data_IF_905871051477
#
_entry.id   IF_905871051477
#
_cell.length_a   1.000
_cell.length_b   1.000
_cell.length_c   1.000
_cell.angle_alpha   90.00
_cell.angle_beta   90.00
_cell.angle_gamma   90.00
#
_symmetry.space_group_name_H-M   'P 1'
#
loop_
_entity.id
_entity.type
_entity.pdbx_description
1 polymer ?
#
# COMPACT_ATOMS: atom_id res chain seq x y z
N UNK A 1 -20.31 25.40 9.47
CA UNK A 1 -19.32 26.60 9.98
C UNK A 1 -18.12 26.97 9.01
N UNK A 2 -17.78 28.72 8.87
CA UNK A 2 -16.43 28.73 8.28
C UNK A 2 -15.34 29.04 9.16
N UNK A 3 -13.99 28.45 8.67
CA UNK A 3 -13.24 28.14 9.40
C UNK A 3 -12.42 29.54 9.55
N UNK A 4 -12.06 29.92 10.86
CA UNK A 4 -11.97 31.37 11.62
C UNK A 4 -9.90 31.52 11.36
N UNK A 5 -10.02 31.76 10.07
CA UNK A 5 -8.11 32.04 9.72
C UNK A 5 -7.28 33.44 10.37
N UNK A 6 -8.45 34.29 11.48
CA UNK A 6 -7.77 35.63 12.02
C UNK A 6 -7.22 34.76 13.31
N UNK A 7 -7.98 33.56 13.75
CA UNK A 7 -7.22 33.25 15.34
C UNK A 7 -6.38 32.19 14.61
N UNK A 8 -6.10 31.22 13.32
CA UNK A 8 -5.17 30.28 13.25
C UNK A 8 -4.15 31.47 12.49
N UNK A 9 -3.54 32.28 12.75
CA UNK A 9 -2.36 33.23 11.60
C UNK A 9 -1.49 32.89 12.69
N UNK A 10 -2.15 33.20 13.86
CA UNK A 10 -0.71 33.24 15.38
C UNK A 10 -0.42 32.02 15.27
N UNK A 11 -0.98 31.04 15.61
CA UNK A 11 -0.83 29.46 15.49
C UNK A 11 0.28 29.16 14.46
N UNK A 12 -0.67 29.72 13.15
CA UNK A 12 0.21 29.24 11.72
C UNK A 12 1.92 29.52 12.16
N UNK A 13 1.87 30.98 12.86
CA UNK A 13 3.13 30.98 12.84
C UNK A 13 4.17 30.01 14.16
N UNK A 14 3.44 29.98 15.51
CA UNK A 14 4.36 29.07 15.99
C UNK A 14 4.67 27.80 15.59
N UNK A 15 3.51 27.26 14.37
CA UNK A 15 4.10 26.65 13.84
C UNK A 15 5.44 26.12 13.42
N UNK A 16 5.52 27.47 12.57
CA UNK A 16 6.49 27.65 11.72
C UNK A 16 8.05 28.07 12.69
N UNK A 17 7.94 28.45 14.05
CA UNK A 17 8.78 28.32 15.03
C UNK A 17 9.29 27.06 15.39
N UNK A 18 8.18 26.79 16.13
CA UNK A 18 8.79 25.35 16.10
C UNK A 18 9.63 24.42 15.06
N UNK A 19 9.05 24.48 14.17
CA UNK A 19 9.08 23.41 12.99
C UNK A 19 11.17 23.89 12.67
N UNK A 20 11.57 25.12 12.40
CA UNK A 20 12.78 25.74 12.78
C UNK A 20 13.33 24.75 13.91
N UNK A 21 13.00 25.06 14.88
CA UNK A 21 14.24 24.29 16.24
C UNK A 21 14.22 22.47 15.89
N UNK A 22 12.94 22.08 15.78
CA UNK A 22 12.69 20.61 15.35
C UNK A 22 13.88 19.99 14.14
N UNK A 23 14.17 21.27 13.54
CA UNK A 23 15.21 20.25 12.26
C UNK A 23 16.26 20.11 12.87
N UNK A 24 17.29 21.24 13.56
CA UNK A 24 18.00 20.86 14.54
C UNK A 24 18.30 19.37 14.82
N UNK A 25 17.27 19.20 15.68
CA UNK A 25 17.15 17.79 16.54
C UNK A 25 16.83 16.95 15.58
N UNK A 26 16.08 16.86 14.65
CA UNK A 26 15.98 15.73 13.43
C UNK A 26 17.28 15.50 12.33
N UNK A 27 17.80 16.27 12.64
CA UNK A 27 18.87 16.69 11.78
C UNK A 27 20.45 15.61 12.10
N UNK A 28 20.21 15.95 13.71
CA UNK A 28 20.81 14.61 14.70
C UNK A 28 20.71 13.27 14.75
N UNK A 29 19.61 13.40 14.82
CA UNK A 29 18.79 11.84 14.79
C UNK A 29 18.94 11.07 13.23
N UNK A 30 19.05 11.95 12.69
CA UNK A 30 18.90 11.22 11.22
C UNK A 30 20.29 10.77 11.00
N UNK A 31 21.64 11.39 11.35
CA UNK A 31 23.48 11.43 11.46
C UNK A 31 23.48 10.01 11.99
N UNK A 32 22.18 9.93 13.23
CA UNK A 32 23.31 8.99 14.31
C UNK A 32 22.24 7.74 14.07
N UNK A 33 21.48 7.71 12.74
CA UNK A 33 20.80 6.69 11.94
C UNK A 33 21.94 6.06 11.03
N UNK A 34 22.15 7.40 10.05
CA UNK A 34 22.74 6.55 9.15
C UNK A 34 24.34 6.15 9.70
N UNK A 35 24.62 6.70 10.78
CA UNK A 35 26.01 5.92 11.24
C UNK A 35 26.04 4.81 11.71
N UNK A 36 24.42 4.08 12.44
CA UNK A 36 24.23 3.14 12.69
C UNK A 36 24.36 2.07 11.50
N UNK A 37 23.03 2.47 10.22
CA UNK A 37 23.25 2.23 9.37
C UNK A 37 24.44 1.33 8.51
N UNK A 38 25.20 2.64 8.54
CA UNK A 38 26.77 2.07 8.45
C UNK A 38 27.59 1.35 9.07
N UNK A 39 27.22 1.45 10.08
CA UNK A 39 28.42 0.53 11.00
C UNK A 39 28.09 -0.93 11.01
N UNK A 40 26.76 -1.38 11.18
CA UNK A 40 25.81 -2.57 11.17
C UNK A 40 25.60 -3.20 9.55
N UNK A 41 26.39 -2.25 7.79
CA UNK A 41 25.90 -2.63 7.23
C UNK A 41 26.10 -4.30 6.88
N UNK A 42 27.04 -4.80 7.20
CA UNK A 42 27.38 -6.22 7.22
C UNK A 42 27.17 -7.45 8.25
N UNK A 43 26.22 -6.90 8.89
CA UNK A 43 25.92 -7.37 10.24
C UNK A 43 24.65 -7.98 10.76
N UNK A 44 24.27 -8.31 9.21
CA UNK A 44 22.48 -9.08 8.94
C UNK A 44 22.37 -10.04 9.82
N UNK A 45 23.08 -11.36 10.30
CA UNK A 45 23.08 -12.15 11.27
C UNK A 45 22.89 -11.36 12.98
N UNK A 46 23.71 -10.59 13.02
CA UNK A 46 23.14 -10.20 14.57
C UNK A 46 21.97 -9.30 14.76
N UNK A 47 21.71 -8.69 14.09
CA UNK A 47 20.17 -7.91 13.88
C UNK A 47 19.33 -8.94 13.40
N UNK A 48 19.58 -10.05 12.86
CA UNK A 48 18.21 -11.08 12.88
C UNK A 48 18.21 -11.64 13.98
N UNK A 49 19.45 -11.76 14.90
CA UNK A 49 19.42 -13.16 16.12
C UNK A 49 18.42 -11.48 17.05
N UNK A 50 19.30 -10.28 16.99
CA UNK A 50 18.61 -9.37 17.86
C UNK A 50 17.02 -8.88 17.69
N UNK A 51 16.46 -8.81 16.53
CA UNK A 51 14.96 -8.88 16.04
C UNK A 51 14.39 -10.02 17.13
N UNK A 52 14.95 -11.32 16.48
CA UNK A 52 13.89 -12.33 17.06
C UNK A 52 13.74 -12.30 18.20
N UNK A 53 15.12 -12.10 19.40
CA UNK A 53 14.82 -11.83 20.54
C UNK A 53 13.78 -10.77 21.51
N UNK A 54 13.45 -9.44 20.14
CA UNK A 54 12.61 -8.50 20.86
C UNK A 54 11.67 -9.41 20.22
N UNK A 55 11.37 -9.49 19.54
CA UNK A 55 10.03 -10.13 19.01
C UNK A 55 9.66 -11.33 19.64
N UNK A 56 10.21 -12.00 20.46
CA UNK A 56 9.89 -13.37 21.26
C UNK A 56 9.13 -12.44 22.47
N UNK A 57 9.75 -11.45 22.87
CA UNK A 57 9.44 -10.46 24.12
C UNK A 57 8.12 -9.29 24.32
N UNK A 58 8.07 -9.13 22.81
CA UNK A 58 7.09 -7.66 22.07
C UNK A 58 6.20 -8.49 20.90
N UNK A 59 4.97 -8.92 21.13
CA UNK A 59 4.61 -9.50 20.03
C UNK A 59 3.74 -8.16 18.88
N UNK A 60 4.13 -7.33 19.49
CA UNK A 60 3.53 -5.72 18.36
C UNK A 60 4.97 -5.51 18.31
N UNK A 61 6.22 -6.02 18.04
CA UNK A 61 7.10 -5.70 17.37
C UNK A 61 7.38 -5.10 16.18
N UNK A 62 6.98 -4.08 15.36
CA UNK A 62 7.01 -3.75 13.68
C UNK A 62 8.37 -3.22 13.24
N UNK A 63 9.14 -3.45 12.49
CA UNK A 63 10.27 -3.84 11.77
C UNK A 63 11.25 -4.29 11.05
N UNK A 64 11.61 -3.31 10.32
CA UNK A 64 12.45 -4.19 8.80
C UNK A 64 13.23 -5.44 10.06
N UNK A 65 13.57 -6.62 9.00
CA UNK A 65 14.70 -7.52 9.23
C UNK A 65 15.50 -7.61 7.94
N UNK A 66 16.86 -7.56 8.18
CA UNK A 66 18.22 -7.68 7.35
C UNK A 66 17.49 -8.89 6.78
N UNK A 67 18.20 -9.36 4.99
CA UNK A 67 18.17 -10.37 4.91
C UNK A 67 19.18 -10.89 4.28
N UNK A 68 19.55 -10.91 3.08
CA UNK A 68 21.13 -10.98 2.71
C UNK A 68 22.17 -9.97 2.00
N UNK A 69 21.22 -8.86 1.83
CA UNK A 69 22.08 -7.52 1.19
C UNK A 69 22.94 -6.84 2.41
N UNK A 70 24.20 -6.04 2.34
CA UNK A 70 24.34 -5.64 2.95
C UNK A 70 23.24 -4.42 3.35
N UNK A 71 22.85 -3.21 4.33
CA UNK A 71 21.86 -2.70 4.73
C UNK A 71 21.70 -1.30 4.06
N UNK A 72 23.26 -1.02 3.29
CA UNK A 72 23.95 0.64 2.74
C UNK A 72 23.74 -0.30 0.87
N UNK A 73 23.58 -0.97 0.92
CA UNK A 73 23.12 -1.45 -0.61
C UNK A 73 22.62 -0.54 -1.58
N UNK A 74 22.38 -0.18 -2.47
CA UNK A 74 21.93 0.48 -3.02
C UNK A 74 22.17 -0.49 -5.28
N UNK A 75 21.55 -0.48 -5.28
CA UNK A 75 21.49 -1.37 -6.85
C UNK A 75 20.51 -0.69 -7.56
N UNK A 76 21.20 -0.40 -8.95
CA UNK A 76 20.85 0.54 -10.23
C UNK A 76 20.07 -0.51 -10.90
N UNK A 77 19.06 -0.29 -11.60
CA UNK A 77 17.94 -0.67 -12.26
C UNK A 77 18.41 -0.93 -14.02
N UNK A 78 18.53 -1.84 -14.60
CA UNK A 78 19.26 -2.23 -15.67
C UNK A 78 17.76 -1.17 -16.55
N UNK A 79 17.89 -0.66 -17.20
CA UNK A 79 17.13 0.14 -18.47
C UNK A 79 17.49 -0.10 -19.53
N UNK A 80 16.64 -0.42 -20.84
CA UNK A 80 14.98 -0.44 -20.45
C UNK A 80 14.47 -1.54 -19.77
N UNK A 81 13.72 -1.84 -19.42
CA UNK A 81 12.84 -3.04 -18.50
C UNK A 81 13.17 -4.32 -19.70
N UNK A 82 13.18 -5.36 -19.46
CA UNK A 82 12.92 -6.70 -20.26
C UNK A 82 11.40 -6.72 -20.71
N UNK A 83 11.47 -7.31 -21.63
CA UNK A 83 9.53 -7.38 -22.26
C UNK A 83 8.95 -8.41 -21.02
N UNK A 84 7.87 -8.21 -20.89
CA UNK A 84 6.55 -8.21 -19.84
C UNK A 84 5.61 -7.86 -19.80
N UNK A 85 4.43 -8.74 -19.48
CA UNK A 85 3.30 -8.11 -19.23
C UNK A 85 2.93 -7.64 -17.64
N UNK A 86 2.07 -6.43 -17.79
CA UNK A 86 2.13 -5.54 -16.50
C UNK A 86 0.54 -5.71 -16.57
N UNK A 87 0.07 -6.24 -14.84
CA UNK A 87 -1.86 -6.42 -14.69
C UNK A 87 -1.17 -5.20 -13.67
N UNK A 88 -1.82 -3.74 -13.57
CA UNK A 88 -2.02 -2.93 -12.33
C UNK A 88 -3.74 -3.27 -11.73
N UNK A 89 -3.76 -3.29 -10.92
CA UNK A 89 -5.48 -3.50 -10.32
C UNK A 89 -5.54 -1.74 -8.82
N UNK A 90 -6.44 -1.55 -9.09
CA UNK A 90 -7.06 -0.64 -8.26
C UNK A 90 -8.41 -0.96 -7.96
N UNK A 91 -8.70 -0.16 -6.67
CA UNK A 91 -10.11 -0.48 -6.22
C UNK A 91 -10.88 0.80 -5.69
N UNK A 92 -12.04 1.08 -6.02
CA UNK A 92 -12.84 1.45 -4.67
C UNK A 92 -14.35 1.22 -4.38
N UNK A 93 -14.77 2.09 -3.48
CA UNK A 93 -16.06 1.32 -3.10
C UNK A 93 -16.98 2.58 -2.38
N UNK A 94 -18.37 1.77 -2.37
CA UNK A 94 -19.22 2.86 -2.13
C UNK A 94 -19.67 1.85 -0.42
N UNK A 95 -19.58 2.85 0.58
CA UNK A 95 -19.54 2.36 1.90
C UNK A 95 -21.18 2.28 2.12
N UNK A 96 -22.06 1.20 2.86
CA UNK A 96 -23.41 1.49 2.94
C UNK A 96 -23.81 2.61 3.62
N UNK A 97 -24.80 3.43 3.14
CA UNK A 97 -25.00 4.66 4.56
C UNK A 97 -26.69 3.73 4.71
N UNK A 98 -27.05 3.88 6.40
CA UNK A 98 -28.27 3.72 6.92
C UNK A 98 -29.19 4.87 6.59
N UNK A 99 -28.69 6.16 6.26
CA UNK A 99 -29.79 7.07 5.99
C UNK A 99 -30.13 7.81 4.33
N UNK A 100 -29.56 6.84 3.75
CA UNK A 100 -29.38 7.07 1.93
C UNK A 100 -30.61 6.53 2.51
N UNK A 101 -31.68 6.55 0.69
CA UNK A 101 -32.79 6.17 0.35
C UNK A 101 -32.89 4.66 0.01
N UNK A 102 -31.89 3.96 -0.17
CA UNK A 102 -31.35 2.60 0.02
C UNK A 102 -30.09 1.97 0.61
N UNK A 103 -30.41 1.10 1.82
CA UNK A 103 -28.88 0.36 2.20
C UNK A 103 -27.74 -0.75 0.93
N UNK A 104 -27.41 0.09 0.36
CA UNK A 104 -25.92 -0.55 -0.37
C UNK A 104 -25.14 -0.21 -0.16
N UNK A 105 -23.70 -1.23 -0.31
CA UNK A 105 -22.75 -1.32 -0.92
C UNK A 105 -22.17 -1.12 -2.55
N UNK A 106 -20.94 -0.67 -2.56
CA UNK A 106 -20.02 -1.42 -3.88
C UNK A 106 -18.61 -1.50 -3.41
N UNK A 107 -18.31 -2.73 -4.23
CA UNK A 107 -16.53 -2.77 -4.48
C UNK A 107 -16.62 -2.71 -5.84
N UNK A 108 -15.67 -1.70 -6.41
CA UNK A 108 -15.74 -1.53 -7.87
C UNK A 108 -14.15 -1.69 -8.23
N UNK A 109 -13.22 -2.54 -8.81
CA UNK A 109 -12.08 -2.82 -9.51
C UNK A 109 -11.96 -2.79 -10.66
N UNK A 110 -10.59 -1.74 -10.67
CA UNK A 110 -10.09 -1.67 -12.73
C UNK A 110 -8.85 -2.17 -12.46
N UNK A 111 -9.04 -2.83 -13.62
CA UNK A 111 -7.01 -3.98 -14.15
C UNK A 111 -6.79 -2.99 -15.21
N UNK A 112 -5.95 -2.58 -15.72
CA UNK A 112 -5.07 -2.08 -16.55
C UNK A 112 -4.26 -2.93 -17.14
N UNK A 113 -4.23 -3.23 -18.36
CA UNK A 113 -2.63 -4.28 -18.82
C UNK A 113 -1.86 -3.67 -20.02
N UNK A 114 -1.22 -3.72 -20.19
CA UNK A 114 -0.18 -3.44 -20.66
C UNK A 114 1.13 -4.45 -21.18
N UNK A 115 1.32 -4.59 -22.04
CA UNK A 115 2.75 -5.39 -22.51
C UNK A 115 3.68 -3.94 -23.39
N UNK A 116 4.60 -3.19 -22.40
CA UNK A 116 5.53 -2.18 -23.41
C UNK A 116 5.84 -2.95 -24.26
N UNK A 117 6.45 -1.92 -25.78
CA UNK A 117 7.38 -2.06 -26.63
C UNK A 117 6.95 -2.90 -27.35
N UNK A 118 5.74 -3.96 -27.16
CA UNK A 118 5.16 -4.86 -28.31
C UNK A 118 4.13 -4.33 -29.20
N UNK A 119 4.23 -2.98 -29.45
CA UNK A 119 2.96 -2.23 -29.99
C UNK A 119 1.99 -2.73 -29.99
N UNK A 120 0.92 -3.35 -29.25
CA UNK A 120 0.01 -4.01 -28.61
C UNK A 120 -0.70 -2.40 -28.16
N UNK A 121 -2.24 -2.81 -28.08
CA UNK A 121 -2.61 -1.58 -27.47
C UNK A 121 -2.99 -2.08 -25.89
N UNK A 122 -2.83 -1.34 -24.93
CA UNK A 122 -3.55 -1.83 -23.75
C UNK A 122 -4.76 -1.94 -23.48
N UNK A 123 -5.36 -3.10 -22.43
CA UNK A 123 -6.94 -3.37 -21.87
C UNK A 123 -7.03 -2.57 -21.14
N UNK A 124 -8.70 -2.34 -21.00
CA UNK A 124 -9.00 -2.19 -19.33
C UNK A 124 -10.20 -2.92 -19.39
N UNK A 125 -9.73 -3.56 -17.60
CA UNK A 125 -11.02 -4.45 -17.38
C UNK A 125 -11.47 -3.55 -16.20
N UNK A 126 -12.95 -3.58 -16.16
CA UNK A 126 -13.64 -3.28 -14.60
C UNK A 126 -15.15 -4.47 -14.13
N UNK A 127 -14.46 -4.61 -12.97
CA UNK A 127 -15.47 -5.59 -12.12
C UNK A 127 -16.45 -5.08 -10.88
N UNK A 128 -17.52 -4.81 -11.02
CA UNK A 128 -18.22 -3.56 -10.55
C UNK A 128 -18.75 -5.41 -9.53
N UNK A 129 -19.25 -5.09 -7.79
CA UNK A 129 -19.73 -6.18 -7.66
C UNK A 129 -20.87 -5.50 -6.50
N UNK A 130 -22.31 -5.57 -6.70
CA UNK A 130 -23.20 -4.94 -5.74
C UNK A 130 -23.37 -5.73 -4.18
N UNK A 131 -23.28 -4.98 -3.24
CA UNK A 131 -23.67 -5.72 -1.94
C UNK A 131 -24.77 -5.37 -1.26
N UNK A 132 -25.32 -6.47 -1.01
CA UNK A 132 -26.88 -6.10 -0.42
C UNK A 132 -26.88 -7.57 0.20
N UNK A 133 -27.97 -7.38 1.67
CA UNK A 133 -28.16 -8.86 2.43
C UNK A 133 -27.48 -9.07 3.24
N UNK A 134 -27.07 -10.36 2.75
CA UNK A 134 -25.63 -11.14 3.68
C UNK A 134 -24.50 -10.16 3.90
N UNK A 135 -23.80 -9.92 2.05
CA UNK A 135 -22.97 -9.34 2.10
C UNK A 135 -22.63 -7.69 3.35
N UNK A 136 -23.96 -7.26 3.45
CA UNK A 136 -24.03 -6.33 4.65
C UNK A 136 -23.91 -6.59 5.37
N UNK A 137 -24.52 -7.93 5.92
CA UNK A 137 -24.78 -7.94 7.12
C UNK A 137 -24.37 -9.38 7.68
N UNK A 138 -22.85 -10.07 7.27
CA UNK A 138 -22.25 -11.32 7.56
C UNK A 138 -21.88 -11.60 8.77
N UNK A 139 -22.44 -11.25 10.09
CA UNK A 139 -22.53 -11.48 11.18
C UNK A 139 -23.86 -10.87 11.91
N UNK A 140 -24.62 -10.46 11.38
CA UNK A 140 -26.00 -9.86 11.83
C UNK A 140 -26.16 -8.43 12.12
N UNK A 141 -24.84 -8.07 12.01
CA UNK A 141 -24.79 -6.24 11.97
C UNK A 141 -24.19 -5.51 10.93
N UNK A 142 -24.25 -4.31 10.43
CA UNK A 142 -23.96 -3.62 8.98
C UNK A 142 -22.33 -3.67 9.24
N UNK A 143 -22.05 -4.07 8.38
CA UNK A 143 -20.41 -4.14 7.32
C UNK A 143 -19.78 -2.97 7.96
N UNK A 144 -18.81 -3.00 8.65
CA UNK A 144 -17.68 -1.88 8.80
C UNK A 144 -17.26 -1.73 7.31
N UNK A 145 -16.74 -0.31 8.03
CA UNK A 145 -15.63 0.40 6.59
C UNK A 145 -14.45 -0.27 6.16
N UNK A 146 -14.19 -0.87 7.16
CA UNK A 146 -12.59 -1.92 7.37
C UNK A 146 -12.99 -3.03 6.68
N UNK A 147 -14.46 -3.80 6.95
CA UNK A 147 -14.57 -4.77 6.10
C UNK A 147 -15.06 -4.34 4.91
N UNK A 148 -15.57 -3.62 3.89
CA UNK A 148 -16.07 -3.01 2.87
C UNK A 148 -14.20 -2.86 2.36
N UNK A 149 -13.47 -2.35 3.03
CA UNK A 149 -12.00 -2.06 2.25
C UNK A 149 -11.49 -3.45 2.49
N UNK A 150 -11.38 -5.07 3.50
CA UNK A 150 -10.76 -6.02 2.84
C UNK A 150 -11.40 -6.24 1.94
N UNK A 151 -12.58 -6.59 1.62
CA UNK A 151 -13.62 -7.38 0.85
C UNK A 151 -12.80 -6.51 -1.15
N UNK A 152 -12.63 -5.36 -0.80
CA UNK A 152 -12.17 -4.45 -2.11
C UNK A 152 -10.72 -5.32 -2.42
N UNK A 153 -10.22 -5.27 -0.97
CA UNK A 153 -8.15 -5.53 -1.51
C UNK A 153 -7.81 -7.21 -1.58
N UNK A 154 -9.41 -7.68 -1.24
CA UNK A 154 -9.66 -9.14 -1.68
C UNK A 154 -9.94 -9.18 -2.85
N UNK A 155 -10.83 -8.66 -3.90
CA UNK A 155 -11.48 -8.35 -5.07
C UNK A 155 -10.05 -8.40 -6.11
N UNK A 156 -9.54 -7.15 -5.55
CA UNK A 156 -8.07 -6.80 -6.37
C UNK A 156 -7.51 -7.82 -6.44
N UNK A 157 -7.07 -8.86 -5.59
CA UNK A 157 -5.99 -10.05 -5.23
C UNK A 157 -6.57 -10.88 -6.38
N UNK A 158 -7.87 -11.30 -5.98
CA UNK A 158 -8.41 -12.50 -6.67
C UNK A 158 -8.65 -12.14 -8.53
N UNK A 159 -9.04 -11.18 -8.69
CA UNK A 159 -9.50 -10.62 -10.29
C UNK A 159 -7.48 -10.39 -10.77
N UNK A 160 -6.44 -10.08 -9.64
CA UNK A 160 -5.02 -10.62 -10.82
C UNK A 160 -4.61 -11.60 -10.69
N UNK A 161 -5.34 -12.61 -9.91
CA UNK A 161 -4.71 -14.16 -9.86
C UNK A 161 -5.69 -14.90 -11.13
N UNK A 162 -6.86 -14.32 -11.33
CA UNK A 162 -7.74 -14.89 -12.27
C UNK A 162 -7.24 -14.52 -13.76
N UNK A 163 -6.48 -13.18 -13.72
CA UNK A 163 -5.94 -12.46 -14.70
C UNK A 163 -5.03 -13.50 -15.50
N UNK A 164 -4.02 -13.25 -14.43
CA UNK A 164 -2.52 -14.04 -14.36
C UNK A 164 -2.59 -15.09 -15.13
N UNK A 165 -3.80 -16.17 -15.27
CA UNK A 165 -3.64 -17.69 -15.81
C UNK A 165 -3.33 -17.22 -16.96
N UNK A 166 -4.73 -16.52 -17.98
CA UNK A 166 -4.07 -16.34 -19.81
C UNK A 166 -3.32 -15.32 -19.92
N UNK A 167 -2.12 -14.95 -18.84
CA UNK A 167 -0.91 -14.13 -19.18
C UNK A 167 0.33 -14.88 -19.48
N UNK A 168 1.27 -14.86 -20.53
CA UNK A 168 2.46 -15.42 -20.79
C UNK A 168 3.23 -14.73 -19.43
N UNK A 169 4.43 -15.69 -19.04
CA UNK A 169 5.37 -15.08 -18.05
C UNK A 169 6.42 -14.23 -19.00
N UNK A 170 7.38 -13.48 -18.64
CA UNK A 170 7.07 -13.14 -17.38
C UNK A 170 5.81 -12.05 -17.45
N UNK A 171 5.53 -11.97 -15.79
CA UNK A 171 4.28 -11.31 -15.55
C UNK A 171 4.28 -10.53 -14.64
N UNK A 172 4.17 -9.40 -14.05
CA UNK A 172 4.29 -8.27 -13.03
C UNK A 172 2.78 -7.93 -12.77
N UNK A 173 2.47 -8.06 -11.66
CA UNK A 173 1.29 -7.46 -11.08
C UNK A 173 1.18 -6.72 -9.68
N UNK A 174 0.77 -5.54 -10.31
CA UNK A 174 1.30 -4.37 -9.09
C UNK A 174 -0.44 -3.52 -8.35
N UNK A 175 -0.21 -3.31 -7.44
CA UNK A 175 -1.50 -2.54 -6.65
C UNK A 175 -0.98 -1.55 -5.74
N UNK A 176 -1.71 -0.59 -5.45
CA UNK A 176 -1.66 0.63 -5.05
C UNK A 176 -1.02 0.43 -3.14
N UNK A 177 -0.59 0.73 -2.95
CA UNK A 177 -0.64 0.49 -1.35
C UNK A 177 0.39 -0.85 -1.46
N UNK A 178 0.28 -1.27 0.95
CA UNK A 178 1.06 -2.47 0.88
C UNK A 178 0.51 -3.69 0.53
N UNK A 179 1.04 -4.74 0.43
CA UNK A 179 0.60 -6.09 0.19
C UNK A 179 0.16 -6.58 2.36
N UNK A 180 0.94 -6.06 2.63
CA UNK A 180 0.89 -6.21 4.31
C UNK A 180 -1.14 -5.84 4.60
N UNK A 181 -2.08 -6.50 4.84
CA UNK A 181 -3.12 -6.15 5.16
C UNK A 181 -3.04 -6.01 6.84
N UNK A 182 -3.62 -4.47 7.22
CA UNK A 182 -3.70 -4.09 8.57
C UNK A 182 -4.67 -5.03 9.22
N UNK A 183 -4.37 -5.75 10.22
CA UNK A 183 -5.21 -6.43 10.99
C UNK A 183 -5.30 -5.74 12.45
N UNK A 184 -6.20 -5.35 12.90
CA UNK A 184 -6.84 -5.13 14.14
C UNK A 184 -7.41 -6.64 14.65
N UNK A 185 -6.48 -7.37 15.72
CA UNK A 185 -7.40 -9.04 16.03
C UNK A 185 -8.95 -8.50 16.37
N UNK A 186 -9.99 -8.47 15.40
CA UNK A 186 -11.10 -8.55 14.95
C UNK A 186 -11.89 -9.90 15.21
N UNK A 187 -12.67 -10.46 16.54
CA UNK A 187 -13.02 -11.39 16.13
C UNK A 187 -14.21 -12.35 15.14
N UNK A 188 -14.24 -10.90 14.31
CA UNK A 188 -15.39 -11.09 12.92
C UNK A 188 -14.88 -12.59 12.63
N UNK A 189 -15.84 -13.46 12.50
CA UNK A 189 -15.66 -14.58 11.48
C UNK A 189 -15.78 -13.95 9.72
N UNK A 190 -15.95 -13.04 9.46
CA UNK A 190 -16.65 -12.45 8.27
C UNK A 190 -15.07 -11.90 7.93
N UNK A 191 -14.41 -11.13 9.09
CA UNK A 191 -13.04 -10.73 8.53
C UNK A 191 -12.27 -11.82 7.99
N UNK A 192 -11.85 -12.98 9.40
CA UNK A 192 -11.49 -13.88 8.57
C UNK A 192 -11.44 -14.65 7.35
N UNK A 193 -13.05 -14.77 6.70
CA UNK A 193 -13.11 -15.26 6.00
C UNK A 193 -12.25 -14.88 4.52
N UNK A 194 -12.74 -13.63 4.41
CA UNK A 194 -12.07 -13.19 3.25
C UNK A 194 -10.81 -13.20 3.38
N UNK A 195 -10.04 -12.26 4.33
CA UNK A 195 -8.42 -12.24 4.76
C UNK A 195 -8.05 -14.42 4.10
N UNK A 196 -8.67 -14.82 4.57
CA UNK A 196 -8.00 -16.37 3.83
C UNK A 196 -8.05 -16.37 2.29
N UNK A 197 -9.61 -15.80 1.52
CA UNK A 197 -9.39 -15.83 0.70
C UNK A 197 -8.41 -14.53 -0.23
N UNK A 198 -7.68 -13.59 0.38
CA UNK A 198 -6.82 -12.69 0.24
C UNK A 198 -5.27 -13.74 0.20
N UNK A 199 -4.73 -14.82 1.34
CA UNK A 199 -3.83 -15.39 1.40
C UNK A 199 -4.08 -16.56 0.14
N UNK A 200 -5.36 -17.05 -0.27
CA UNK A 200 -5.24 -18.01 -1.32
C UNK A 200 -5.08 -17.53 -2.76
N UNK A 201 -5.76 -16.33 -3.05
CA UNK A 201 -4.96 -15.20 -4.37
C UNK A 201 -3.63 -15.26 -4.56
N UNK A 202 -2.94 -15.12 -3.44
CA UNK A 202 -1.55 -14.59 -3.01
C UNK A 202 -1.10 -16.10 -3.13
N UNK A 203 -1.55 -16.95 -3.16
CA UNK A 203 -0.80 -18.73 -3.48
C UNK A 203 -0.96 -18.77 -4.52
N UNK A 204 -2.14 -18.65 -5.35
CA UNK A 204 -2.35 -18.57 -6.81
C UNK A 204 -1.33 -18.14 -7.46
N UNK A 205 -1.05 -16.36 -7.16
CA UNK A 205 0.30 -15.71 -7.70
C UNK A 205 1.32 -16.63 -7.64
N UNK A 206 1.93 -17.30 -6.43
CA UNK A 206 3.14 -17.79 -6.39
C UNK A 206 3.08 -19.12 -7.02
N UNK A 207 1.82 -19.76 -6.93
CA UNK A 207 2.15 -21.22 -7.94
C UNK A 207 2.32 -20.47 -9.79
N UNK A 208 1.65 -19.85 -10.29
CA UNK A 208 1.55 -19.14 -11.56
C UNK A 208 3.16 -18.30 -11.59
N UNK A 209 3.92 -18.25 -10.48
CA UNK A 209 5.83 -17.24 -10.78
C UNK A 209 5.26 -15.81 -11.09
N UNK A 210 4.05 -15.25 -10.24
CA UNK A 210 3.90 -13.80 -11.06
C UNK A 210 4.98 -13.23 -10.17
N UNK A 211 5.21 -12.23 -10.78
CA UNK A 211 6.17 -11.08 -9.92
C UNK A 211 4.94 -10.05 -9.40
N UNK A 212 4.56 -10.51 -7.95
CA UNK A 212 3.50 -9.29 -7.41
C UNK A 212 4.51 -8.34 -6.61
N UNK A 213 4.43 -6.92 -6.81
CA UNK A 213 4.53 -6.12 -5.94
C UNK A 213 3.12 -4.92 -5.41
N UNK A 214 3.62 -4.83 -4.35
CA UNK A 214 2.63 -3.38 -3.48
C UNK A 214 3.11 -2.20 -3.76
N UNK A 215 2.83 -1.17 -4.26
CA UNK A 215 3.63 -0.01 -4.16
C UNK A 215 2.99 1.24 -3.70
N UNK A 216 3.89 1.57 -2.53
CA UNK A 216 3.75 2.52 -1.15
C UNK A 216 4.41 4.11 -1.79
N UNK A 217 3.74 5.03 -2.11
CA UNK A 217 4.32 6.43 -2.83
C UNK A 217 4.62 6.74 -1.12
N UNK A 218 5.58 7.59 -1.24
CA UNK A 218 5.94 8.52 0.02
C UNK A 218 5.49 8.29 1.30
N UNK A 219 6.48 6.95 1.67
CA UNK A 219 5.82 5.99 2.74
C UNK A 219 6.46 6.94 3.71
N UNK A 220 5.62 7.08 4.70
CA UNK A 220 5.91 7.67 6.16
C UNK A 220 6.24 6.18 7.44
N UNK A 221 6.33 5.54 7.03
CA UNK A 221 7.57 4.17 7.92
C UNK A 221 8.54 4.57 8.48
N UNK A 222 8.96 4.14 9.61
CA UNK A 222 9.87 3.87 10.43
C UNK A 222 10.55 2.62 10.62
N UNK A 223 10.48 1.49 9.68
CA UNK A 223 10.76 0.37 9.89
C UNK A 223 12.16 0.04 9.91
N UNK A 224 12.92 0.73 9.04
CA UNK A 224 14.37 0.51 9.81
C UNK A 224 14.91 1.74 10.24
N UNK A 225 14.20 2.79 10.78
CA UNK A 225 14.58 2.87 11.87
C UNK A 225 14.76 2.46 12.98
N UNK A 226 13.12 2.26 13.02
CA UNK A 226 13.45 0.88 14.29
C UNK A 226 14.05 0.02 14.05
N UNK A 227 14.24 -0.93 13.38
CA UNK A 227 15.31 -1.48 13.62
C UNK A 227 16.61 -1.28 14.52
N UNK A 228 17.17 0.07 13.77
CA UNK A 228 18.08 0.60 14.21
C UNK A 228 18.04 1.56 15.56
N UNK A 229 17.50 1.12 16.34
CA UNK A 229 16.54 1.91 17.53
C UNK A 229 16.88 0.60 18.86
N UNK A 230 16.27 -0.75 18.14
CA UNK A 230 17.55 -1.75 18.79
C UNK A 230 18.94 -1.84 19.13
N UNK A 231 19.34 -1.70 18.27
CA UNK A 231 20.88 -1.41 18.57
C UNK A 231 21.29 -0.20 18.58
N UNK A 232 20.70 1.44 19.28
CA UNK A 232 21.29 2.30 19.38
C UNK A 232 21.73 2.07 20.65
N UNK A 233 22.74 2.90 21.51
CA UNK A 233 22.84 3.00 22.70
C UNK A 233 22.19 3.00 24.29
N UNK A 234 21.71 2.25 24.69
CA UNK A 234 20.97 2.37 25.74
C UNK A 234 21.10 3.74 26.57
N UNK A 235 19.99 4.89 26.01
CA UNK A 235 20.21 5.97 26.97
C UNK A 235 18.81 5.53 27.60
N UNK A 236 19.02 5.81 29.40
CA UNK A 236 18.01 5.71 30.11
C UNK A 236 16.76 6.49 29.90
N UNK A 237 16.88 7.53 29.51
CA UNK A 237 15.43 8.52 29.21
C UNK A 237 15.03 8.40 27.87
N UNK A 238 15.15 7.23 26.57
CA UNK A 238 14.22 7.88 25.69
C UNK A 238 13.79 6.55 25.13
N UNK A 239 12.49 6.23 25.04
CA UNK A 239 12.09 4.68 24.69
C UNK A 239 12.14 4.61 23.17
N UNK A 240 12.33 5.80 22.29
CA UNK A 240 12.64 5.49 20.83
C UNK A 240 13.64 7.05 20.46
N UNK A 241 14.69 6.57 20.59
CA UNK A 241 15.88 7.79 20.46
C UNK A 241 15.74 8.63 19.20
N UNK A 242 15.12 7.66 17.52
CA UNK A 242 15.40 8.15 16.79
C UNK A 242 13.78 8.57 16.50
N UNK A 243 12.61 8.47 17.10
CA UNK A 243 11.60 9.05 16.65
C UNK A 243 11.67 10.52 16.24
N UNK A 244 10.74 10.63 15.00
CA UNK A 244 10.49 11.39 14.27
C UNK A 244 11.08 11.37 12.72
N UNK A 245 12.35 10.15 12.15
CA UNK A 245 12.99 9.92 11.42
C UNK A 245 12.07 9.06 10.92
N UNK A 246 12.15 9.12 9.23
CA UNK A 246 11.48 8.35 8.41
C UNK A 246 12.67 7.48 7.72
N UNK A 247 12.05 6.22 7.43
CA UNK A 247 13.13 5.17 6.26
C UNK A 247 13.08 5.92 4.80
N UNK A 248 11.99 7.26 4.43
CA UNK A 248 12.67 7.98 3.26
C UNK A 248 13.23 9.05 3.49
N UNK A 249 13.75 9.35 4.89
CA UNK A 249 14.41 10.77 5.24
C UNK A 249 16.32 9.56 5.36
N UNK A 250 16.26 8.38 5.54
CA UNK A 250 17.01 7.78 5.71
C UNK A 250 17.77 7.44 4.22
N UNK A 251 17.08 6.75 3.53
CA UNK A 251 17.61 6.43 1.99
C UNK A 251 17.59 7.97 1.46
N UNK A 252 16.70 9.11 1.57
CA UNK A 252 16.71 10.30 0.36
C UNK A 252 18.27 10.52 -0.29
N UNK A 253 19.71 10.09 0.86
CA UNK A 253 20.59 10.38 0.68
C UNK A 253 21.99 9.36 0.66
N UNK A 254 21.25 8.26 0.02
CA UNK A 254 21.83 6.98 -0.01
C UNK A 254 20.99 6.52 -1.38
N UNK A 255 20.10 6.56 -2.02
CA UNK A 255 19.77 6.05 -3.30
C UNK A 255 19.30 7.49 -4.29
N UNK A 256 20.58 7.14 -5.54
CA UNK A 256 20.70 7.86 -6.34
C UNK A 256 19.27 6.94 -7.09
N UNK A 257 18.75 7.93 -8.23
CA UNK A 257 17.27 7.51 -9.45
C UNK A 257 18.26 6.79 -10.12
N UNK A 258 16.74 5.84 -9.92
CA UNK A 258 17.05 4.63 -10.61
C UNK A 258 17.47 3.16 -9.58
N UNK A 259 17.69 3.77 -8.40
CA UNK A 259 18.46 2.79 -7.58
C UNK A 259 17.40 2.15 -6.64
N UNK A 260 17.18 1.04 -5.88
CA UNK A 260 16.91 0.13 -5.02
C UNK A 260 17.77 0.23 -3.73
N UNK A 261 17.62 0.25 -2.64
CA UNK A 261 18.09 -0.48 -1.14
C UNK A 261 18.00 -1.88 -1.25
N UNK A 262 18.63 -2.00 -0.32
CA UNK A 262 18.50 -3.64 0.30
C UNK A 262 17.07 -4.03 0.50
N UNK A 263 16.83 -5.30 0.72
CA UNK A 263 15.59 -5.89 0.90
C UNK A 263 15.70 -6.31 1.91
N UNK A 264 14.02 -5.73 2.79
CA UNK A 264 14.23 -6.51 4.63
C UNK A 264 13.34 -7.15 4.36
N UNK A 265 12.98 -8.30 5.70
CA UNK A 265 11.99 -8.87 5.96
C UNK A 265 10.88 -7.70 6.56
N UNK A 266 9.64 -7.81 6.76
CA UNK A 266 8.86 -6.95 7.12
C UNK A 266 8.86 -8.07 8.65
N UNK A 267 8.98 -7.28 10.01
CA UNK A 267 8.35 -8.00 11.51
C UNK A 267 6.66 -7.05 11.39
N UNK A 268 6.06 -7.74 11.72
CA UNK A 268 4.88 -7.47 12.12
C UNK A 268 4.07 -8.85 13.30
N UNK A 269 2.91 -7.80 13.64
CA UNK A 269 1.95 -9.08 14.31
C UNK A 269 1.26 -9.84 13.72
N UNK A 270 1.04 -9.35 12.15
CA UNK A 270 0.25 -10.19 11.17
C UNK A 270 0.83 -11.10 10.51
N UNK A 271 2.68 -10.93 10.60
CA UNK A 271 3.51 -11.68 9.78
C UNK A 271 3.75 -13.00 9.83
N UNK A 272 2.74 -13.33 10.82
CA UNK A 272 2.97 -15.35 10.74
C UNK A 272 1.76 -15.30 9.79
N UNK A 273 0.25 -14.76 9.87
CA UNK A 273 -0.16 -15.14 8.62
C UNK A 273 0.16 -15.19 7.50
N UNK A 274 0.83 -14.61 6.96
CA UNK A 274 2.36 -14.55 6.08
C UNK A 274 2.83 -15.63 5.53
N UNK A 275 2.70 -16.89 6.24
CA UNK A 275 3.70 -18.08 6.14
C UNK A 275 4.28 -18.44 5.17
N UNK A 276 5.90 -18.80 5.15
CA UNK A 276 6.80 -19.40 4.00
C UNK A 276 6.87 -18.57 2.89
N UNK A 277 6.34 -19.05 1.49
CA UNK A 277 6.42 -17.92 0.11
C UNK A 277 5.79 -16.72 0.44
N UNK A 278 4.60 -16.65 1.38
CA UNK A 278 4.55 -15.08 1.32
C UNK A 278 4.63 -14.18 1.78
N UNK A 279 5.85 -14.87 2.63
CA UNK A 279 6.39 -13.63 3.76
C UNK A 279 6.78 -12.59 2.83
N UNK A 280 6.10 -11.60 3.73
CA UNK A 280 6.57 -10.02 2.78
C UNK A 280 7.86 -9.75 3.33
N UNK A 281 8.25 -9.19 2.33
CA UNK A 281 9.57 -8.23 2.10
C UNK A 281 9.14 -7.02 1.75
N UNK A 282 10.39 -6.02 1.84
CA UNK A 282 10.40 -4.75 1.03
C UNK A 282 11.71 -4.53 0.50
N UNK A 283 11.67 -3.20 -0.11
CA UNK A 283 12.83 -2.46 -0.28
C UNK A 283 12.57 -1.15 -0.56
N UNK A 284 13.32 0.28 -0.56
CA UNK A 284 12.88 1.66 -0.98
C UNK A 284 13.58 1.68 -2.20
N UNK A 285 12.77 2.51 -3.29
CA UNK A 285 13.61 2.84 -4.45
C UNK A 285 13.43 4.37 -4.52
N UNK A 286 14.06 5.16 -5.46
CA UNK A 286 14.23 6.11 -5.95
C UNK A 286 13.83 6.16 -7.57
N UNK A 287 12.55 6.30 -7.85
CA UNK A 287 12.35 6.60 -9.16
C UNK A 287 12.26 7.98 -9.86
N UNK A 288 12.92 9.08 -8.85
CA UNK A 288 13.39 10.39 -8.96
C UNK A 288 13.92 10.62 -10.21
N UNK A 289 14.08 11.84 -10.48
CA UNK A 289 15.25 12.28 -10.91
C UNK A 289 16.70 12.76 -10.35
N UNK A 290 17.21 13.37 -10.52
CA UNK A 290 18.57 14.37 -10.14
C UNK A 290 18.21 15.43 -9.95
N UNK A 291 18.49 16.21 -8.15
CA UNK A 291 17.78 16.72 -7.77
C UNK A 291 15.99 16.85 -7.15
N UNK A 292 15.45 16.03 -7.87
CA UNK A 292 14.24 15.50 -7.01
C UNK A 292 14.06 14.37 -6.89
N UNK A 293 14.55 13.66 -5.69
CA UNK A 293 14.25 11.92 -5.05
C UNK A 293 12.35 12.08 -5.38
N UNK A 294 12.56 10.93 -5.69
CA UNK A 294 10.53 10.33 -5.00
C UNK A 294 11.30 8.67 -5.02
N UNK A 295 11.22 8.83 -3.71
CA UNK A 295 11.31 7.78 -3.14
C UNK A 295 10.02 7.13 -2.90
N UNK A 296 9.79 5.51 -3.27
CA UNK A 296 8.75 4.35 -2.75
C UNK A 296 9.13 3.59 -1.99
N UNK A 297 8.38 2.43 -1.21
CA UNK A 297 8.60 1.56 -0.59
C UNK A 297 7.68 0.57 -1.61
N UNK A 298 8.66 -0.76 -2.10
CA UNK A 298 8.45 -1.64 -2.74
C UNK A 298 7.92 -3.06 -1.97
N UNK A 299 6.75 -3.52 -1.81
CA UNK A 299 6.29 -4.81 -0.66
C UNK A 299 6.14 -5.78 -1.53
N UNK A 300 6.79 -6.50 -1.70
CA UNK A 300 6.93 -8.17 -2.74
C UNK A 300 6.82 -9.42 -1.61
N UNK A 301 6.29 -10.26 -1.83
CA UNK A 301 6.44 -11.65 -1.47
C UNK A 301 7.80 -12.49 -1.14
N UNK A 302 8.09 -13.26 -0.55
CA UNK A 302 9.46 -14.15 -0.55
C UNK A 302 9.59 -14.66 -1.46
N UNK A 303 8.53 -15.41 -2.38
CA UNK A 303 8.92 -16.03 -3.79
C UNK A 303 9.48 -15.09 -4.92
N UNK A 304 8.87 -13.76 -4.48
CA UNK A 304 9.79 -12.78 -5.51
C UNK A 304 11.58 -12.31 -5.58
N UNK A 305 11.15 -12.39 -3.81
CA UNK A 305 12.72 -12.29 -3.38
C UNK A 305 13.95 -13.08 -3.64
N UNK A 306 13.17 -14.45 -3.75
CA UNK A 306 14.38 -15.43 -4.09
C UNK A 306 14.66 -15.60 -5.52
N UNK A 307 13.78 -14.97 -6.71
CA UNK A 307 14.16 -14.75 -7.64
C UNK A 307 15.04 -13.57 -8.52
N UNK A 308 16.07 -13.42 -8.79
CA UNK A 308 16.93 -12.14 -9.11
C UNK A 308 16.57 -11.73 -9.86
N UNK A 309 16.36 -12.75 -11.09
CA UNK A 309 15.75 -11.76 -12.33
C UNK A 309 14.33 -11.49 -11.89
N UNK A 310 13.45 -12.10 -11.30
CA UNK A 310 12.02 -11.25 -10.75
C UNK A 310 12.22 -9.86 -10.19
N UNK A 311 13.03 -9.96 -9.13
CA UNK A 311 13.15 -8.80 -8.74
C UNK A 311 14.54 -7.37 -9.38
N UNK A 312 15.55 -7.60 -10.42
CA UNK A 312 16.20 -6.98 -11.48
C UNK A 312 14.66 -6.13 -12.43
N UNK A 313 13.72 -7.09 -13.02
CA UNK A 313 12.81 -7.05 -13.75
C UNK A 313 11.41 -5.89 -13.17
N UNK A 314 11.36 -6.49 -12.27
CA UNK A 314 10.20 -5.78 -11.42
C UNK A 314 11.23 -3.84 -11.26
N UNK A 315 12.09 -3.94 -10.71
CA UNK A 315 12.99 -3.02 -10.39
C UNK A 315 13.23 -1.97 -11.96
N UNK A 316 13.62 -2.68 -12.63
CA UNK A 316 13.49 -1.82 -14.17
C UNK A 316 12.27 -1.35 -14.67
N UNK A 317 11.13 -2.43 -14.45
CA UNK A 317 9.60 -1.78 -14.55
C UNK A 317 8.81 -0.89 -13.56
N UNK A 318 9.07 -0.91 -12.33
CA UNK A 318 8.86 0.44 -11.45
C UNK A 318 9.36 1.68 -12.03
N UNK A 319 11.22 1.60 -12.41
CA UNK A 319 11.57 2.49 -12.51
C UNK A 319 11.28 3.39 -13.89
N UNK A 320 11.03 2.54 -15.13
CA UNK A 320 10.49 2.81 -16.46
C UNK A 320 9.36 3.40 -16.53
N UNK A 321 8.19 2.65 -16.11
CA UNK A 321 7.05 3.29 -15.80
C UNK A 321 6.57 4.46 -14.88
N UNK A 322 7.59 4.58 -14.14
CA UNK A 322 7.31 5.76 -13.08
C UNK A 322 7.44 7.24 -14.25
N UNK A 323 8.79 6.96 -14.65
CA UNK A 323 9.33 7.84 -15.53
C UNK A 323 8.12 8.95 -16.55
N UNK A 324 7.34 7.75 -17.06
CA UNK A 324 6.37 8.14 -18.00
C UNK A 324 5.52 9.42 -17.62
N UNK A 325 5.35 9.45 -15.73
CA UNK A 325 4.55 10.08 -15.48
C UNK A 325 5.26 11.64 -15.40
N UNK A 326 6.20 12.16 -15.85
CA UNK A 326 7.25 13.70 -15.52
C UNK A 326 7.71 14.00 -14.44
N UNK A 327 7.00 15.07 -14.33
CA UNK A 327 7.44 15.56 -12.79
C UNK A 327 7.46 15.44 -11.68
N UNK A 328 5.96 14.47 -11.80
CA UNK A 328 5.86 13.72 -10.46
C UNK A 328 5.79 11.84 -11.12
N UNK A 329 6.98 11.92 -10.69
CA UNK A 329 6.89 10.00 -11.09
C UNK A 329 6.42 9.00 -10.40
N UNK A 330 5.69 8.23 -10.56
CA UNK A 330 4.91 7.43 -10.04
C UNK A 330 4.60 6.15 -11.17
N UNK A 331 4.30 5.00 -10.95
CA UNK A 331 4.09 3.96 -12.22
C UNK A 331 2.77 4.33 -13.12
N UNK A 332 2.57 4.58 -14.53
CA UNK A 332 2.30 4.81 -15.44
C UNK A 332 0.88 3.46 -15.02
N UNK A 333 1.08 2.57 -14.89
CA UNK A 333 0.18 1.07 -14.89
C UNK A 333 -0.97 1.57 -13.21
N UNK A 334 -0.37 1.88 -12.50
CA UNK A 334 -1.37 2.28 -11.18
C UNK A 334 -2.15 3.40 -11.71
N UNK A 335 -1.72 4.37 -12.32
CA UNK A 335 -2.49 5.70 -12.24
C UNK A 335 -3.68 5.08 -12.99
N UNK A 336 -3.65 4.45 -14.07
CA UNK A 336 -4.69 4.08 -15.10
C UNK A 336 -5.77 3.04 -14.27
N UNK A 337 -4.89 2.26 -13.66
CA UNK A 337 -5.68 1.63 -13.04
C UNK A 337 -7.07 2.34 -12.01
N UNK A 338 -6.31 3.02 -10.94
CA UNK A 338 -6.84 4.09 -10.35
C UNK A 338 -7.88 4.95 -10.97
N UNK A 339 -7.75 5.01 -12.25
CA UNK A 339 -8.58 6.37 -12.89
C UNK A 339 -9.58 5.72 -13.69
N UNK A 340 -9.44 4.17 -13.83
CA UNK A 340 -10.35 3.11 -14.36
C UNK A 340 -10.87 2.29 -12.71
N UNK A 341 -10.67 2.36 -11.63
CA UNK A 341 -12.00 2.13 -10.46
C UNK A 341 -12.87 2.43 -9.68
N UNK A 342 -11.80 4.27 -9.86
CA UNK A 342 -12.83 5.55 -9.43
C UNK A 342 -14.14 5.47 -9.61
N UNK A 343 -15.13 5.44 -8.89
CA UNK A 343 -16.80 5.20 -8.74
C UNK A 343 -16.66 6.94 -8.40
N UNK A 344 -17.33 7.46 -9.70
CA UNK A 344 -17.56 8.84 -9.17
C UNK A 344 -19.28 9.41 -8.92
N UNK A 345 -19.16 10.54 -8.43
CA UNK A 345 -20.50 11.34 -8.14
C UNK A 345 -21.57 11.10 -8.99
N UNK A 346 -21.32 11.22 -10.06
CA UNK A 346 -22.06 10.70 -11.41
C UNK A 346 -22.36 9.37 -11.23
N UNK A 347 -21.40 8.24 -11.10
CA UNK A 347 -21.83 6.80 -11.20
C UNK A 347 -22.72 6.42 -9.60
N UNK A 348 -22.38 7.08 -8.92
CA UNK A 348 -22.90 6.64 -7.41
C UNK A 348 -24.41 7.31 -7.36
N UNK A 349 -24.92 8.61 -8.24
CA UNK A 349 -26.15 8.71 -8.17
C UNK A 349 -26.82 7.66 -9.36
N UNK A 350 -26.26 7.77 -10.62
CA UNK A 350 -26.91 6.75 -11.75
C UNK A 350 -27.16 5.12 -11.01
N UNK A 351 -26.18 4.57 -10.39
CA UNK A 351 -26.55 3.26 -9.26
C UNK A 351 -27.45 3.45 -8.55
N UNK A 352 -27.87 4.44 -7.88
CA UNK A 352 -28.70 4.74 -6.78
C UNK A 352 -30.21 4.69 -7.40
N UNK A 353 -30.10 6.05 -8.91
CA UNK A 353 -31.35 5.69 -9.47
C UNK A 353 -31.91 4.37 -9.76
N UNK A 354 -31.30 3.96 -10.61
CA UNK A 354 -31.39 2.60 -11.06
C UNK A 354 -32.10 1.26 -9.73
N UNK A 355 -31.42 1.78 -8.70
CA UNK A 355 -32.25 0.72 -7.84
C UNK A 355 -33.62 0.96 -7.38
N UNK A 356 -33.65 2.33 -7.25
CA UNK A 356 -34.81 3.25 -6.85
C UNK A 356 -35.58 2.45 -8.14
N UNK A 357 -35.41 2.52 -9.17
CA UNK A 357 -36.41 2.17 -9.93
C UNK A 357 -37.06 1.28 -9.97
N UNK A 358 -35.53 -0.16 -9.69
CA UNK A 358 -36.39 -1.32 -9.76
C UNK A 358 -36.92 -1.45 -8.99
N UNK A 359 -36.65 -1.13 -7.49
CA UNK A 359 -37.62 -0.92 -6.19
C UNK A 359 -39.15 -1.00 -6.17
N UNK A 360 -38.99 0.37 -7.10
CA UNK A 360 -40.32 0.99 -7.40
C UNK A 360 -41.00 0.04 -8.90
N UNK A 361 -40.45 -0.95 -9.56
CA UNK A 361 -41.06 -1.46 -10.39
C UNK A 361 -41.36 -2.80 -9.98
N UNK A 362 -40.95 -3.09 -8.72
CA UNK A 362 -41.96 -4.57 -7.80
C UNK A 362 -42.63 -3.77 -6.58
N UNK A 363 -43.20 -2.77 -7.02
CA UNK A 363 -43.96 -2.02 -6.41
C UNK A 363 -43.22 -1.57 -4.35
N UNK A 364 -42.21 -1.83 -4.11
CA UNK A 364 -41.12 -1.06 -3.05
C UNK A 364 -41.01 0.13 -3.59
N UNK A 365 -41.42 1.14 -2.59
CA UNK A 365 -41.83 2.57 -2.64
C UNK A 365 -39.75 3.19 -1.79
N UNK A 366 -39.28 3.64 -1.91
CA UNK A 366 -37.66 3.97 -1.48
C UNK A 366 -37.98 4.52 -0.05
N UNK A 367 -37.52 4.23 0.91
CA UNK A 367 -37.26 5.14 2.02
C UNK A 367 -36.73 6.84 1.74
N UNK A 368 -37.66 7.44 2.51
CA UNK A 368 -37.75 8.81 2.82
C UNK A 368 -36.12 9.34 3.28
N UNK A 369 -35.37 9.95 2.22
CA UNK A 369 -34.18 10.38 2.96
C UNK A 369 -34.01 11.39 4.72
N UNK A 370 -33.18 11.20 5.37
CA UNK A 370 -33.50 11.87 6.78
C UNK A 370 -33.45 13.42 6.46
N UNK A 371 -34.46 13.84 7.35
CA UNK A 371 -34.29 15.66 7.38
C UNK A 371 -33.46 16.45 7.58
N UNK A 372 -32.17 15.64 7.35
CA UNK A 372 -31.25 16.56 8.10
C UNK A 372 -30.62 16.42 6.30
N UNK A 373 -30.81 15.23 5.37
CA UNK A 373 -29.67 15.24 4.36
C UNK A 373 -30.54 16.57 3.43
N UNK A 374 -31.94 16.19 3.90
CA UNK A 374 -32.76 17.68 2.60
C UNK A 374 -32.52 18.30 2.52
N UNK A 375 -32.22 18.88 3.82
CA UNK A 375 -31.84 20.38 3.95
C UNK A 375 -30.27 20.62 3.13
N UNK A 376 -29.45 19.49 2.92
CA UNK A 376 -28.12 19.90 2.61
C UNK A 376 -27.73 20.19 1.09
N UNK A 377 -28.88 18.97 0.15
CA UNK A 377 -28.65 19.29 -0.62
C UNK A 377 -29.54 20.11 -1.61
N UNK A 378 -29.93 21.06 -0.88
CA UNK A 378 -30.53 22.59 -1.49
C UNK A 378 -29.97 23.80 -0.70
N UNK A 379 -28.51 23.60 -0.71
CA UNK A 379 -27.89 24.81 -0.74
C UNK A 379 -26.44 24.91 -1.72
#
# INVERSE_FOLDING_TARGET
MPVNFLNLKPQIQALAETAVSHRSEMAQKLAACQALLSQYSDQQKELQEIVENRASKNKGLRCAVPVSEPLMAHNSAALPAPACTILAADGSQINPDPHGSVLYGLVNVGVFRMQPGSGLAPEIKTFSNLLYDEDLHPSGGLASEDLIALMRDVHEREILADLAQNEAAPLVTLTDGPLELYHEPRQEKAFEHYFKQYLAALDDLALNQVITAGYVDRPRADLVVKLLELVAPEDESADRPFAGVTDLQLFESILNPGERSAVFKLQSSSADAFANKKALHFFYINVGSVGQPALARVEVPLWVVEDPHAMSLLQSVLVEQSHQAGSRPYPYPLIRAHEIAVVKMDDHNQISEMIEQELLNRGLPPTLNSNKQSHKQHQ
#
